data_IF_893558032494
#
_entry.id   IF_893558032494
#
_cell.length_a   1.000
_cell.length_b   1.000
_cell.length_c   1.000
_cell.angle_alpha   90.00
_cell.angle_beta   90.00
_cell.angle_gamma   90.00
#
_symmetry.space_group_name_H-M   'P 1'
#
loop_
_entity.id
_entity.type
_entity.pdbx_description
1 polymer ?
#
# COMPACT_ATOMS: atom_id res chain seq x y z
N UNK A 1 9.56 13.75 27.38
CA UNK A 1 10.55 12.17 27.00
C UNK A 1 9.74 11.62 26.78
N UNK A 2 8.87 10.62 27.37
CA UNK A 2 7.81 9.91 26.39
C UNK A 2 7.39 10.12 24.86
N UNK A 3 6.92 11.59 24.96
CA UNK A 3 6.05 11.48 23.57
C UNK A 3 7.01 11.52 22.33
N UNK A 4 8.56 11.79 22.53
CA UNK A 4 9.60 11.40 21.65
C UNK A 4 9.84 10.12 21.13
N UNK A 5 9.47 9.27 22.44
CA UNK A 5 9.77 7.56 21.95
C UNK A 5 8.63 6.99 21.04
N UNK A 6 7.02 7.53 21.79
CA UNK A 6 5.86 7.13 20.45
C UNK A 6 6.19 7.44 18.77
N UNK A 7 7.30 8.77 19.19
CA UNK A 7 6.97 9.64 17.38
C UNK A 7 8.63 8.65 16.72
N UNK A 8 9.09 7.76 17.29
CA UNK A 8 10.28 7.20 16.99
C UNK A 8 10.01 5.91 16.64
N UNK A 9 8.56 5.54 17.62
CA UNK A 9 8.18 4.12 17.43
C UNK A 9 7.28 4.52 15.82
N UNK A 10 6.19 5.50 16.11
CA UNK A 10 5.94 5.67 14.81
C UNK A 10 6.33 5.53 13.34
N UNK A 11 7.30 6.52 13.13
CA UNK A 11 8.76 6.48 12.49
C UNK A 11 9.10 5.36 12.05
N UNK A 12 8.87 4.47 12.86
CA UNK A 12 10.21 3.00 12.44
C UNK A 12 8.64 2.07 11.44
N UNK A 13 7.76 2.22 11.92
CA UNK A 13 6.32 1.87 11.18
C UNK A 13 6.32 1.98 9.68
N UNK A 14 6.58 3.53 9.33
CA UNK A 14 6.52 4.09 8.48
C UNK A 14 7.44 3.97 7.27
N UNK A 15 8.98 4.12 7.85
CA UNK A 15 10.18 3.52 7.20
C UNK A 15 9.49 2.02 6.82
N UNK A 16 9.60 1.48 7.41
CA UNK A 16 9.35 -0.11 7.41
C UNK A 16 8.59 -0.64 5.96
N UNK A 17 7.57 0.14 6.41
CA UNK A 17 6.13 0.16 5.28
C UNK A 17 6.70 0.76 4.03
N UNK A 18 7.46 1.68 3.85
CA UNK A 18 7.99 2.29 2.82
C UNK A 18 8.62 1.77 2.18
N UNK A 19 9.54 1.48 2.70
CA UNK A 19 10.89 0.21 2.09
C UNK A 19 10.26 -1.24 1.70
N UNK A 20 9.26 -1.76 2.68
CA UNK A 20 8.62 -3.21 2.28
C UNK A 20 8.05 -2.61 0.60
N UNK A 21 6.99 -1.42 0.42
CA UNK A 21 6.66 -0.82 -0.88
C UNK A 21 7.22 -0.66 -1.46
N UNK A 22 8.28 -0.14 -1.58
CA UNK A 22 9.54 0.11 -2.91
C UNK A 22 10.00 -1.79 -2.75
N UNK A 23 9.80 -2.46 -2.16
CA UNK A 23 9.89 -4.08 -3.05
C UNK A 23 8.57 -4.72 -3.44
N UNK A 24 7.82 -4.08 -3.24
CA UNK A 24 6.10 -4.72 -3.82
C UNK A 24 6.04 -5.54 -2.81
N UNK A 25 5.97 -5.33 -1.72
CA UNK A 25 5.73 -6.27 -0.59
C UNK A 25 4.50 -5.67 0.35
N UNK A 26 3.77 -6.69 0.92
CA UNK A 26 2.71 -6.38 1.30
C UNK A 26 3.10 -5.56 3.06
N UNK A 27 2.72 -4.37 3.35
CA UNK A 27 3.15 -3.91 4.28
C UNK A 27 3.16 -4.38 5.74
N UNK A 28 3.66 -4.53 6.82
CA UNK A 28 3.51 -5.03 8.08
C UNK A 28 2.55 -4.39 9.16
N UNK A 29 2.80 -3.55 9.20
CA UNK A 29 2.26 -2.49 10.24
C UNK A 29 0.58 -2.21 9.48
N UNK A 30 0.94 -1.38 8.81
CA UNK A 30 -0.32 -0.80 7.75
C UNK A 30 -1.40 -2.01 7.56
N UNK A 31 -2.70 -1.76 8.14
CA UNK A 31 -4.20 -2.46 8.45
C UNK A 31 -4.75 -2.79 7.01
N UNK A 32 -4.68 -4.02 6.24
CA UNK A 32 -5.60 -3.96 4.87
C UNK A 32 -6.98 -3.33 5.29
N UNK A 33 -7.94 -2.44 4.38
CA UNK A 33 -8.87 -2.05 4.55
C UNK A 33 -9.86 -2.49 4.01
N UNK A 34 -9.72 -2.20 2.36
CA UNK A 34 -10.51 -2.29 1.58
C UNK A 34 -9.54 -3.11 0.11
N UNK A 35 -10.31 -4.32 -0.29
CA UNK A 35 -10.24 -5.36 -1.06
C UNK A 35 -10.82 -4.60 -2.55
N UNK A 36 -10.35 -3.63 -3.54
CA UNK A 36 -11.17 -3.53 -4.75
C UNK A 36 -11.86 -4.53 -5.57
N UNK A 37 -12.72 -4.33 -6.70
CA UNK A 37 -12.96 -5.21 -7.16
C UNK A 37 -12.31 -5.23 -8.60
N UNK A 38 -11.05 -5.04 -8.59
CA UNK A 38 -10.18 -4.56 -10.37
C UNK A 38 -9.23 -5.65 -10.11
N UNK A 39 -9.86 -6.92 -9.61
CA UNK A 39 -8.80 -8.26 -9.50
C UNK A 39 -8.27 -8.90 -8.43
N UNK A 40 -8.23 -7.94 -7.16
CA UNK A 40 -7.55 -7.78 -6.27
C UNK A 40 -6.70 -6.85 -5.50
N UNK A 41 -6.60 -5.70 -5.90
CA UNK A 41 -6.00 -4.38 -5.50
C UNK A 41 -6.37 -4.38 -4.24
N UNK A 42 -5.09 -3.87 -3.21
CA UNK A 42 -5.40 -4.18 -1.88
C UNK A 42 -5.10 -2.39 -1.48
N UNK A 43 -5.88 -2.20 -0.50
CA UNK A 43 -5.63 -0.49 0.06
C UNK A 43 -5.21 -0.89 1.61
N UNK A 44 -3.47 -0.70 2.10
CA UNK A 44 -3.61 -0.47 3.74
C UNK A 44 -3.27 0.97 4.23
N UNK A 45 -3.83 1.13 5.45
CA UNK A 45 -4.01 2.12 5.98
C UNK A 45 -2.68 2.27 7.16
N UNK A 46 -2.30 2.64 7.34
CA UNK A 46 -1.21 2.96 8.49
C UNK A 46 -1.34 4.38 9.17
N UNK A 47 -0.66 4.70 10.22
CA UNK A 47 -1.04 5.87 10.92
C UNK A 47 -0.56 7.21 9.91
N UNK A 48 -1.07 7.78 9.88
CA UNK A 48 -1.03 8.91 8.81
C UNK A 48 -0.23 8.67 7.30
N UNK A 49 -0.63 7.36 6.50
CA UNK A 49 -0.05 6.98 5.79
C UNK A 49 -0.75 6.00 4.89
N UNK A 50 -1.02 6.25 3.30
CA UNK A 50 -1.80 4.59 2.57
C UNK A 50 -1.30 3.87 1.92
N UNK A 51 -0.89 2.66 2.10
CA UNK A 51 -0.05 1.26 0.64
C UNK A 51 -1.11 1.11 0.34
N UNK A 52 -1.16 1.09 -1.26
CA UNK A 52 -2.24 0.63 -2.50
C UNK A 52 -0.94 -0.25 -3.12
N UNK A 53 -1.84 -1.80 -2.85
CA UNK A 53 -0.64 -2.80 -3.86
C UNK A 53 -1.86 -3.07 -4.59
N UNK A 54 -1.20 -2.65 -6.05
CA UNK A 54 -2.16 -3.16 -7.25
C UNK A 54 -1.82 -4.42 -7.32
N UNK A 55 -3.12 -5.28 -7.80
CA UNK A 55 -3.19 -6.18 -8.61
C UNK A 55 -3.18 -6.56 -10.40
N UNK A 56 -2.82 -7.46 -10.78
CA UNK A 56 -2.43 -7.34 -12.65
C UNK A 56 -3.96 -8.77 -12.77
N UNK A 57 -4.95 -8.37 -13.09
CA UNK A 57 -5.91 -9.17 -13.86
C UNK A 57 -5.02 -9.78 -14.80
N UNK A 58 -4.67 -11.44 -14.58
CA UNK A 58 -4.77 -12.11 -15.85
C UNK A 58 -6.09 -12.86 -16.29
N UNK A 59 -6.24 -12.14 -17.54
CA UNK A 59 -7.43 -12.53 -18.33
C UNK A 59 -7.00 -13.97 -19.17
N UNK A 60 -7.39 -14.70 -18.80
CA UNK A 60 -7.44 -15.43 -20.78
C UNK A 60 -7.49 -15.14 -21.56
N UNK A 61 -8.28 -14.30 -21.86
CA UNK A 61 -8.69 -14.16 -23.30
C UNK A 61 -8.32 -12.76 -23.93
N UNK A 62 -8.16 -11.67 -22.71
CA UNK A 62 -7.41 -10.60 -22.83
C UNK A 62 -5.75 -9.89 -22.71
N UNK A 63 -5.18 -11.25 -22.17
CA UNK A 63 -3.85 -11.02 -21.49
C UNK A 63 -3.70 -9.97 -20.14
N UNK A 64 -2.59 -9.79 -19.39
CA UNK A 64 -2.05 -9.37 -18.52
C UNK A 64 -3.03 -7.69 -18.58
N UNK A 65 -4.06 -7.38 -17.68
CA UNK A 65 -4.86 -5.86 -17.42
C UNK A 65 -4.22 -4.97 -16.36
N UNK A 66 -3.64 -4.21 -16.18
CA UNK A 66 -3.98 -3.45 -14.56
C UNK A 66 -2.08 -3.24 -13.83
N UNK A 67 -2.10 -3.28 -12.84
CA UNK A 67 -0.88 -2.44 -12.49
C UNK A 67 0.06 -3.34 -11.54
N UNK A 68 0.96 -3.73 -11.41
CA UNK A 68 1.78 -4.90 -10.28
C UNK A 68 2.39 -3.93 -9.34
N UNK A 69 2.23 -2.78 -9.09
CA UNK A 69 3.47 -2.09 -8.18
C UNK A 69 2.45 -1.70 -6.93
N UNK A 70 3.68 -1.23 -5.92
CA UNK A 70 3.34 -0.44 -4.84
C UNK A 70 2.98 0.76 -4.65
N UNK A 71 2.11 1.55 -4.52
CA UNK A 71 2.26 2.89 -4.46
C UNK A 71 2.34 3.37 -2.41
N UNK A 72 3.13 4.24 -2.18
CA UNK A 72 3.04 4.87 -1.02
C UNK A 72 2.70 5.79 -0.76
N UNK A 73 2.04 6.44 -0.37
CA UNK A 73 1.07 8.02 0.14
C UNK A 73 0.78 8.66 1.19
N UNK A 74 0.16 9.55 1.25
CA UNK A 74 -0.70 9.93 2.54
C UNK A 74 -1.92 9.51 2.39
N UNK A 75 -2.62 9.81 3.28
CA UNK A 75 -4.08 9.31 3.35
C UNK A 75 -5.24 9.42 2.05
N UNK A 76 -4.80 11.01 1.65
CA UNK A 76 -5.56 11.25 0.22
C UNK A 76 -5.09 10.40 -0.89
N UNK A 77 -3.88 9.26 -0.63
CA UNK A 77 -3.88 8.72 -1.73
C UNK A 77 -4.80 8.17 -2.68
N UNK A 78 -5.21 8.48 -4.06
CA UNK A 78 -6.71 7.81 -4.76
C UNK A 78 -6.14 6.85 -5.77
N UNK A 79 -6.64 5.57 -5.74
CA UNK A 79 -6.42 4.62 -6.82
C UNK A 79 -6.39 5.17 -7.78
N UNK A 80 -5.80 4.63 -9.31
CA UNK A 80 -5.29 4.99 -10.05
C UNK A 80 -4.92 3.28 -11.05
N UNK A 81 -6.12 3.42 -11.64
CA UNK A 81 -6.10 2.01 -12.33
C UNK A 81 -4.58 1.83 -13.44
N UNK A 82 -4.80 2.92 -14.42
CA UNK A 82 -3.41 3.27 -15.06
C UNK A 82 -2.49 4.32 -14.58
N UNK A 83 -1.45 4.01 -14.92
CA UNK A 83 -0.03 5.64 -14.85
C UNK A 83 -0.58 6.37 -15.00
#
# INVERSE_FOLDING_TARGET
MIIVVFIVIWLAFIITDFTLSKYNKKPIFAIPVFKLKDGGTVEYYGLGYKVIKYNVLDDPQMGQIGRKDTVFGFWTLEYRKNK
#
